data_IF_007030901595
#
_entry.id   IF_007030901595
#
_cell.length_a   1.000
_cell.length_b   1.000
_cell.length_c   1.000
_cell.angle_alpha   90.00
_cell.angle_beta   90.00
_cell.angle_gamma   90.00
#
_symmetry.space_group_name_H-M   'P 1'
#
loop_
_entity.id
_entity.type
_entity.pdbx_description
1 polymer ?
#
# COMPACT_ATOMS: atom_id res chain seq x y z
N UNK A 1 -22.73 16.24 12.15
CA UNK A 1 -21.57 16.67 11.27
C UNK A 1 -22.73 17.50 9.84
N UNK A 2 -23.46 16.66 9.51
CA UNK A 2 -24.03 16.83 7.96
C UNK A 2 -24.93 17.54 8.07
N UNK A 3 -25.15 18.74 8.98
CA UNK A 3 -26.18 19.81 9.10
C UNK A 3 -25.04 21.03 9.68
N UNK A 4 -23.50 20.79 9.27
CA UNK A 4 -22.44 22.03 10.02
C UNK A 4 -22.65 22.24 8.84
N UNK A 5 -22.12 23.82 8.33
CA UNK A 5 -22.29 25.03 7.20
C UNK A 5 -20.59 24.60 6.73
N UNK A 6 -20.06 24.30 7.74
CA UNK A 6 -18.34 24.36 7.79
C UNK A 6 -17.91 22.64 6.75
N UNK A 7 -19.03 21.88 6.66
CA UNK A 7 -18.45 20.39 6.58
C UNK A 7 -19.54 20.65 5.24
N UNK A 8 -20.08 21.51 4.94
CA UNK A 8 -21.51 20.65 3.77
C UNK A 8 -20.53 20.68 2.19
N UNK A 9 -20.30 21.17 2.00
CA UNK A 9 -19.61 20.83 0.55
C UNK A 9 -18.04 20.43 0.75
N UNK A 10 -17.45 20.29 -0.50
CA UNK A 10 -15.86 19.22 -0.75
C UNK A 10 -15.05 19.99 -0.14
N UNK A 11 -15.26 21.69 -0.84
CA UNK A 11 -14.27 23.13 -0.58
C UNK A 11 -14.13 23.16 1.12
N UNK A 12 -15.76 23.73 1.39
CA UNK A 12 -15.91 23.83 2.78
C UNK A 12 -15.10 22.58 4.10
N UNK A 13 -15.15 21.55 3.73
CA UNK A 13 -14.59 20.12 4.47
C UNK A 13 -12.64 20.32 4.27
N UNK A 14 -12.63 20.49 3.00
CA UNK A 14 -11.24 20.90 2.98
C UNK A 14 -10.46 22.64 3.63
N UNK A 15 -11.50 23.20 3.64
CA UNK A 15 -10.80 24.43 4.29
C UNK A 15 -11.06 24.35 5.87
N UNK A 16 -11.70 23.61 6.16
CA UNK A 16 -11.94 23.43 7.73
C UNK A 16 -10.95 22.04 8.12
N UNK A 17 -10.07 21.64 7.19
CA UNK A 17 -9.51 19.90 7.23
C UNK A 17 -9.27 19.82 8.81
N UNK A 18 -8.66 20.77 9.47
CA UNK A 18 -8.12 20.59 10.73
C UNK A 18 -9.41 20.29 12.04
N UNK A 19 -10.60 20.98 11.87
CA UNK A 19 -11.55 21.02 12.65
C UNK A 19 -12.33 19.76 12.16
N UNK A 20 -12.35 19.61 10.92
CA UNK A 20 -13.36 17.80 10.75
C UNK A 20 -12.24 16.95 11.18
N UNK A 21 -10.91 16.72 11.14
CA UNK A 21 -10.12 15.79 11.73
C UNK A 21 -10.14 15.88 12.97
N UNK A 22 -10.50 16.71 13.58
CA UNK A 22 -10.16 16.64 15.62
C UNK A 22 -11.68 15.69 15.41
N UNK A 23 -12.92 16.25 15.19
CA UNK A 23 -14.22 15.56 15.06
C UNK A 23 -14.51 13.63 14.71
N UNK A 24 -13.39 13.56 13.59
CA UNK A 24 -13.24 12.15 13.20
C UNK A 24 -12.18 10.91 14.36
N UNK A 25 -10.96 12.51 14.44
CA UNK A 25 -10.48 11.39 15.65
C UNK A 25 -10.97 11.28 17.05
N UNK A 26 -12.05 12.43 17.37
CA UNK A 26 -12.59 12.28 18.66
C UNK A 26 -13.77 11.30 18.68
N UNK A 27 -14.02 10.48 17.57
CA UNK A 27 -15.24 9.62 17.24
C UNK A 27 -14.29 8.23 17.10
N UNK A 28 -12.83 7.93 16.43
CA UNK A 28 -12.45 7.14 16.20
C UNK A 28 -11.00 6.38 17.74
N UNK A 29 -10.93 7.75 18.79
CA UNK A 29 -10.30 7.77 20.03
C UNK A 29 -11.27 6.05 20.76
N UNK A 30 -12.44 5.85 20.79
CA UNK A 30 -13.13 4.70 21.32
C UNK A 30 -12.94 3.38 20.85
N UNK A 31 -12.11 3.46 19.42
CA UNK A 31 -12.81 1.91 18.44
C UNK A 31 -10.83 1.55 18.21
N UNK A 32 -10.89 0.38 18.08
CA UNK A 32 -9.94 -0.34 17.51
C UNK A 32 -10.11 0.09 15.86
N UNK A 33 -8.40 -0.07 15.21
CA UNK A 33 -8.26 0.05 14.01
C UNK A 33 -9.70 -1.12 13.24
N UNK A 34 -9.24 -2.32 13.40
CA UNK A 34 -10.11 -3.62 13.39
C UNK A 34 -11.80 -3.09 13.22
N UNK A 35 -11.98 -2.73 14.28
CA UNK A 35 -13.61 -2.02 14.35
C UNK A 35 -14.14 -1.00 13.34
N UNK A 36 -13.09 -0.34 13.16
CA UNK A 36 -13.33 0.99 12.45
C UNK A 36 -13.59 0.89 10.94
N UNK A 37 -12.54 -0.43 10.38
CA UNK A 37 -12.32 -1.26 9.09
C UNK A 37 -13.79 -1.50 9.11
N UNK A 38 -13.98 -2.39 9.96
CA UNK A 38 -15.66 -3.09 9.49
C UNK A 38 -16.54 -2.48 9.41
N UNK A 39 -16.58 -1.68 10.30
CA UNK A 39 -17.67 0.02 10.47
C UNK A 39 -17.78 0.32 9.13
N UNK A 40 -16.48 1.12 8.28
CA UNK A 40 -16.36 1.41 7.31
C UNK A 40 -16.64 0.70 5.96
N UNK A 41 -15.96 -0.77 5.99
CA UNK A 41 -16.52 -1.83 5.01
C UNK A 41 -18.14 -2.13 4.91
N UNK A 42 -18.97 -2.17 6.28
CA UNK A 42 -20.31 -2.21 6.02
C UNK A 42 -20.92 -1.47 5.45
N UNK A 43 -20.54 0.19 5.60
CA UNK A 43 -20.63 1.28 5.25
C UNK A 43 -20.65 1.39 3.55
N UNK A 44 -19.88 0.55 2.96
CA UNK A 44 -19.25 0.52 1.47
C UNK A 44 -18.72 1.79 1.50
N UNK A 45 -17.62 2.60 2.00
CA UNK A 45 -16.31 3.39 2.15
C UNK A 45 -15.01 2.91 2.12
N UNK A 46 -14.84 3.00 1.21
CA UNK A 46 -13.31 2.86 1.00
C UNK A 46 -12.21 2.88 1.84
N UNK A 47 -11.40 2.12 2.32
CA UNK A 47 -10.55 2.69 3.66
C UNK A 47 -9.66 1.43 3.42
N UNK A 48 -8.22 1.60 4.14
CA UNK A 48 -7.44 1.32 4.23
C UNK A 48 -6.49 1.06 5.33
N UNK A 49 -5.57 0.00 5.93
CA UNK A 49 -4.77 0.04 7.07
C UNK A 49 -3.76 0.64 6.19
N UNK A 50 -2.63 1.50 7.49
CA UNK A 50 -1.45 1.94 7.02
C UNK A 50 -0.65 0.31 7.60
N UNK A 51 0.22 -0.04 6.86
CA UNK A 51 1.25 -1.37 7.55
C UNK A 51 2.29 -1.09 7.16
N UNK A 52 3.33 -1.66 7.96
CA UNK A 52 4.68 -1.61 8.04
C UNK A 52 5.32 -2.58 6.81
N UNK A 53 6.77 -2.61 6.63
CA UNK A 53 7.28 -3.18 5.20
C UNK A 53 7.07 -4.76 5.79
N UNK A 54 7.03 -5.31 7.21
CA UNK A 54 6.16 -6.60 7.09
C UNK A 54 5.05 -6.96 6.90
N UNK A 55 3.92 -6.18 7.19
CA UNK A 55 2.77 -6.37 7.26
C UNK A 55 2.35 -5.53 5.81
N UNK A 56 2.74 -5.15 5.02
CA UNK A 56 3.15 -5.16 3.44
C UNK A 56 3.10 -6.79 2.73
N UNK A 57 4.27 -7.27 3.10
CA UNK A 57 4.66 -8.41 2.52
C UNK A 57 3.85 -9.25 3.01
N UNK A 58 3.27 -9.33 4.18
CA UNK A 58 2.29 -10.74 4.44
C UNK A 58 0.63 -10.24 4.26
N UNK A 59 0.80 -9.56 3.42
CA UNK A 59 -0.67 -8.74 2.84
C UNK A 59 -1.82 -9.78 2.31
N UNK A 60 -2.86 -9.91 2.60
CA UNK A 60 -3.90 -10.77 1.58
C UNK A 60 -4.01 -10.49 0.74
N UNK A 61 -3.89 -9.17 0.14
CA UNK A 61 -3.66 -8.72 -1.43
C UNK A 61 -2.40 -9.22 -2.08
N UNK A 62 -1.37 -9.43 -1.41
CA UNK A 62 -0.44 -10.00 -2.55
C UNK A 62 -0.62 -11.32 -2.10
N UNK A 63 -0.56 -11.94 -0.99
CA UNK A 63 -0.98 -13.94 -0.91
C UNK A 63 -1.96 -14.12 -1.93
N UNK A 64 -3.36 -13.50 -1.62
CA UNK A 64 -4.19 -14.45 -2.15
C UNK A 64 -4.41 -13.85 -3.82
N UNK A 65 -3.67 -13.31 -4.01
CA UNK A 65 -3.83 -13.01 -5.60
C UNK A 65 -2.71 -13.28 -6.32
N UNK A 66 -1.85 -14.14 -5.56
CA UNK A 66 -0.89 -15.38 -5.86
C UNK A 66 0.16 -14.08 -6.26
N UNK A 67 0.50 -12.78 -6.02
CA UNK A 67 1.61 -12.20 -6.45
C UNK A 67 3.15 -12.62 -5.89
N UNK A 68 3.00 -12.91 -5.45
CA UNK A 68 5.01 -14.06 -5.41
C UNK A 68 4.84 -15.21 -5.73
N UNK A 69 6.22 -14.94 -6.27
CA UNK A 69 6.70 -16.25 -7.06
C UNK A 69 8.29 -16.46 -6.80
N UNK A 70 8.51 -17.99 -6.45
CA UNK A 70 10.04 -18.28 -6.62
C UNK A 70 10.74 -18.08 -7.86
N UNK A 71 11.93 -17.63 -7.78
CA UNK A 71 12.70 -17.75 -8.95
C UNK A 71 14.04 -18.47 -8.57
N UNK A 72 14.63 -19.09 -9.43
CA UNK A 72 15.93 -19.59 -9.56
C UNK A 72 17.38 -18.90 -10.00
N UNK A 73 17.88 -18.56 -9.02
CA UNK A 73 19.21 -18.36 -8.97
C UNK A 73 20.43 -18.91 -8.55
N UNK A 74 21.97 -18.29 -9.39
CA UNK A 74 22.29 -19.37 -9.36
C UNK A 74 23.39 -19.79 -7.40
N UNK A 75 22.69 -18.82 -6.72
CA UNK A 75 22.96 -18.89 -5.48
C UNK A 75 21.51 -19.66 -4.57
N UNK A 76 20.63 -20.52 -5.28
CA UNK A 76 19.77 -21.07 -4.41
C UNK A 76 18.29 -20.22 -5.35
N UNK A 77 16.99 -20.71 -4.55
CA UNK A 77 15.84 -19.70 -4.86
C UNK A 77 15.45 -18.41 -4.08
N UNK A 78 14.73 -17.96 -4.63
CA UNK A 78 14.22 -16.46 -4.00
C UNK A 78 12.94 -15.97 -4.52
N UNK A 79 12.38 -15.26 -3.33
CA UNK A 79 10.96 -14.64 -3.31
C UNK A 79 11.36 -13.67 -4.23
N UNK A 80 10.23 -13.37 -5.19
CA UNK A 80 10.47 -11.99 -5.74
C UNK A 80 8.63 -11.22 -6.32
N UNK A 81 8.01 -10.30 -6.71
CA UNK A 81 7.13 -10.12 -6.72
C UNK A 81 6.51 -9.67 -8.18
N UNK A 82 5.37 -10.56 -8.62
CA UNK A 82 4.74 -10.49 -10.04
C UNK A 82 4.83 -9.04 -10.39
N UNK A 83 5.70 -8.58 -11.43
CA UNK A 83 4.88 -7.21 -12.17
C UNK A 83 3.38 -6.66 -12.27
N UNK A 84 3.30 -5.46 -11.67
CA UNK A 84 1.76 -4.98 -12.16
C UNK A 84 0.92 -5.55 -12.98
N UNK A 85 1.45 -5.37 -13.81
CA UNK A 85 0.85 -5.50 -15.01
C UNK A 85 0.76 -7.15 -15.44
N UNK A 86 -0.74 -7.49 -15.68
CA UNK A 86 -0.52 -9.39 -16.14
C UNK A 86 -1.03 -9.53 -17.52
N UNK A 87 -0.01 -10.29 -18.51
CA UNK A 87 -0.82 -10.18 -19.89
C UNK A 87 -1.04 -11.70 -19.72
N UNK A 88 -2.65 -12.16 -19.85
CA UNK A 88 -2.75 -13.15 -20.35
C UNK A 88 -2.32 -13.72 -21.33
N UNK A 89 -2.21 -15.08 -21.29
CA UNK A 89 -1.51 -15.78 -22.68
C UNK A 89 0.09 -16.32 -23.06
N UNK A 90 0.63 -15.26 -22.28
CA UNK A 90 2.24 -15.09 -22.12
C UNK A 90 2.63 -15.29 -20.63
N UNK A 91 3.59 -16.46 -20.47
CA UNK A 91 3.79 -16.34 -19.62
C UNK A 91 5.24 -15.55 -19.39
N UNK A 92 5.08 -14.09 -18.57
CA UNK A 92 6.47 -13.29 -18.78
C UNK A 92 7.22 -14.25 -18.29
N UNK A 93 8.97 -13.95 -18.96
CA UNK A 93 9.89 -15.20 -18.77
C UNK A 93 10.46 -14.24 -17.34
N UNK A 94 10.29 -14.46 -16.00
CA UNK A 94 10.99 -14.00 -14.72
C UNK A 94 11.96 -14.62 -14.60
N UNK A 95 12.90 -14.77 -15.53
CA UNK A 95 14.36 -15.15 -15.55
C UNK A 95 14.80 -14.28 -14.89
N UNK A 96 15.95 -14.05 -14.20
CA UNK A 96 17.03 -12.97 -13.48
C UNK A 96 17.88 -13.20 -15.40
N UNK A 97 17.40 -12.30 -15.75
CA UNK A 97 17.75 -11.35 -16.96
C UNK A 97 18.80 -11.24 -16.65
N UNK A 98 20.03 -11.21 -16.32
CA UNK A 98 21.34 -10.40 -16.54
C UNK A 98 21.67 -9.89 -17.20
N UNK A 99 20.75 -8.70 -18.28
CA UNK A 99 20.51 -8.26 -19.44
C UNK A 99 20.75 -6.78 -18.96
N UNK A 100 21.92 -5.97 -18.91
CA UNK A 100 22.55 -4.83 -18.82
C UNK A 100 21.61 -3.75 -18.92
N UNK A 101 20.80 -3.22 -17.34
CA UNK A 101 20.45 -2.04 -16.75
C UNK A 101 21.72 -2.38 -15.85
N UNK A 102 22.80 -0.73 -16.77
CA UNK A 102 23.79 -0.44 -15.61
C UNK A 102 23.03 0.78 -14.77
N UNK A 103 22.65 0.49 -14.12
CA UNK A 103 22.22 1.80 -12.99
C UNK A 103 23.43 1.94 -12.33
N UNK A 104 23.93 2.76 -12.77
CA UNK A 104 25.80 3.19 -12.00
C UNK A 104 25.11 4.16 -10.94
N UNK A 105 24.87 3.04 -9.73
CA UNK A 105 25.11 3.79 -8.61
C UNK A 105 26.30 4.46 -8.03
N UNK A 106 26.67 5.82 -7.95
CA UNK A 106 27.77 6.36 -7.72
C UNK A 106 28.14 6.02 -6.12
N UNK A 107 29.61 5.77 -6.24
CA UNK A 107 30.16 5.14 -5.29
C UNK A 107 30.14 5.30 -4.11
N UNK A 108 29.89 5.67 -2.82
CA UNK A 108 29.78 6.60 -1.18
C UNK A 108 31.62 6.95 -1.63
N UNK A 109 32.13 8.38 -1.40
CA UNK A 109 33.29 8.60 -1.52
C UNK A 109 33.90 8.77 0.26
N UNK A 110 34.59 8.23 0.56
CA UNK A 110 35.20 8.05 2.14
C UNK A 110 36.00 9.49 1.95
N UNK A 111 35.31 10.37 2.85
CA UNK A 111 36.87 11.21 2.98
C UNK A 111 37.57 10.88 4.25
N UNK A 112 39.13 11.45 3.50
CA UNK A 112 40.19 11.38 4.61
C UNK A 112 40.31 12.09 5.55
#
# INVERSE_FOLDING_TARGET
MTTDSRFATNDDRHQHRTELLAVIEDVFRTSTANEIAGRLDAAGIANGRVNDVTGVITHPNLIERDRWRSIEIAGGSIQTLRPPAIMHGHDEPMSASNSDTSISVPSPEVPR
#
